data_IF_350413127234
#
_entry.id   IF_350413127234
#
_cell.length_a   1.000
_cell.length_b   1.000
_cell.length_c   1.000
_cell.angle_alpha   90.00
_cell.angle_beta   90.00
_cell.angle_gamma   90.00
#
_symmetry.space_group_name_H-M   'P 1'
#
loop_
_entity.id
_entity.type
_entity.pdbx_description
1 polymer ?
#
# COMPACT_ATOMS: atom_id res chain seq x y z
N UNK A 1 -20.49 21.79 -9.22
CA UNK A 1 -19.91 20.39 -9.45
C UNK A 1 -21.55 19.38 -9.82
N UNK A 2 -21.66 18.90 -10.34
CA UNK A 2 -22.29 17.81 -10.72
C UNK A 2 -22.50 17.07 -9.63
N UNK A 3 -23.85 16.23 -8.70
CA UNK A 3 -23.91 15.95 -7.75
C UNK A 3 -23.88 14.44 -8.15
N UNK A 4 -22.46 13.83 -7.56
CA UNK A 4 -21.95 11.92 -7.54
C UNK A 4 -22.83 11.41 -7.34
N UNK A 5 -23.28 10.78 -8.41
CA UNK A 5 -24.75 9.54 -7.75
C UNK A 5 -24.02 8.23 -7.45
N UNK A 6 -25.22 8.13 -5.96
CA UNK A 6 -24.59 6.99 -5.26
C UNK A 6 -24.24 5.85 -6.09
N UNK A 7 -23.11 5.22 -4.95
CA UNK A 7 -22.47 3.95 -6.00
C UNK A 7 -23.77 2.50 -6.11
N UNK A 8 -23.80 1.93 -7.61
CA UNK A 8 -24.73 0.93 -7.52
C UNK A 8 -24.62 0.08 -6.57
N UNK A 9 -25.36 -1.16 -6.28
CA UNK A 9 -25.45 -1.89 -5.38
C UNK A 9 -24.27 -2.76 -5.26
N UNK A 10 -24.34 -3.58 -7.04
CA UNK A 10 -22.77 -3.99 -7.57
C UNK A 10 -21.58 -4.48 -6.72
N UNK A 11 -21.29 -2.38 -7.10
CA UNK A 11 -20.33 -1.80 -6.37
C UNK A 11 -20.06 -1.67 -5.45
N UNK A 12 -20.92 -1.53 -4.14
CA UNK A 12 -20.98 -2.21 -3.31
C UNK A 12 -20.39 -2.70 -2.51
N UNK A 13 -21.08 -4.37 -3.38
CA UNK A 13 -20.68 -5.92 -2.53
C UNK A 13 -18.88 -5.65 -3.14
N UNK A 14 -18.78 -5.29 -4.37
CA UNK A 14 -17.63 -5.42 -4.74
C UNK A 14 -16.34 -4.86 -4.19
N UNK A 15 -16.55 -3.68 -3.92
CA UNK A 15 -15.86 -2.87 -2.42
C UNK A 15 -15.91 -3.61 -1.32
N UNK A 16 -16.72 -3.81 -0.45
CA UNK A 16 -17.19 -5.16 0.69
C UNK A 16 -16.54 -6.14 0.67
N UNK A 17 -16.09 -6.80 -0.56
CA UNK A 17 -15.95 -8.15 -0.37
C UNK A 17 -14.00 -8.00 -0.67
N UNK A 18 -13.97 -6.73 -1.47
CA UNK A 18 -12.04 -6.77 -2.20
C UNK A 18 -11.10 -7.27 -0.77
N UNK A 19 -11.82 -6.16 0.39
CA UNK A 19 -10.53 -6.66 1.58
C UNK A 19 -9.84 -8.43 2.04
N UNK A 20 -11.04 -9.24 1.43
CA UNK A 20 -10.93 -10.55 1.36
C UNK A 20 -10.39 -11.67 0.88
N UNK A 21 -11.31 -11.02 -0.62
CA UNK A 21 -10.98 -11.80 -2.00
C UNK A 21 -9.12 -11.10 -2.13
N UNK A 22 -8.87 -10.16 -2.60
CA UNK A 22 -7.67 -9.88 -2.76
C UNK A 22 -6.36 -10.68 -1.77
N UNK A 23 -5.92 -10.55 -0.50
CA UNK A 23 -5.30 -11.80 -0.56
C UNK A 23 -5.59 -12.98 -0.86
N UNK A 24 -6.26 -13.61 -0.40
CA UNK A 24 -6.69 -14.59 -1.24
C UNK A 24 -6.48 -15.26 -2.35
N UNK A 25 -6.50 -14.50 -3.57
CA UNK A 25 -6.18 -14.39 -4.98
C UNK A 25 -5.12 -14.61 -4.92
N UNK A 26 -4.61 -13.30 -4.59
CA UNK A 26 -2.40 -13.10 -4.37
C UNK A 26 -1.67 -14.35 -3.73
N UNK A 27 -2.55 -14.65 -2.92
CA UNK A 27 -1.60 -16.04 -2.41
C UNK A 27 -1.23 -17.13 -3.37
N UNK A 28 -2.26 -17.51 -4.10
CA UNK A 28 -2.14 -17.89 -5.21
C UNK A 28 -1.33 -17.45 -6.15
N UNK A 29 -1.49 -16.35 -6.91
CA UNK A 29 -0.40 -15.39 -7.29
C UNK A 29 1.03 -15.66 -7.35
N UNK A 30 1.14 -15.40 -6.00
CA UNK A 30 2.78 -15.51 -5.27
C UNK A 30 3.35 -15.99 -5.53
N UNK A 31 2.47 -17.71 -4.97
CA UNK A 31 3.04 -19.31 -4.97
C UNK A 31 3.19 -19.11 -6.30
N UNK A 32 2.59 -19.25 -7.46
CA UNK A 32 2.70 -19.33 -8.28
C UNK A 32 3.80 -19.09 -9.28
N UNK A 33 3.99 -18.05 -9.21
CA UNK A 33 4.48 -17.03 -9.64
C UNK A 33 6.32 -17.35 -9.52
N UNK A 34 6.29 -17.62 -8.09
CA UNK A 34 7.86 -18.04 -7.56
C UNK A 34 7.98 -19.49 -7.76
N UNK A 35 7.07 -20.57 -8.32
CA UNK A 35 7.16 -21.82 -8.89
C UNK A 35 8.11 -21.79 -10.19
N UNK A 36 7.23 -20.78 -10.96
CA UNK A 36 7.14 -20.30 -12.66
C UNK A 36 8.56 -19.19 -13.12
N UNK A 37 8.93 -18.63 -11.93
CA UNK A 37 9.92 -17.89 -12.18
C UNK A 37 11.21 -17.94 -11.43
N UNK A 38 10.83 -18.43 -10.34
CA UNK A 38 12.00 -18.70 -9.08
C UNK A 38 11.59 -17.95 -8.25
N UNK A 39 12.29 -17.68 -6.83
CA UNK A 39 12.02 -16.91 -5.92
C UNK A 39 12.25 -15.27 -6.06
N UNK A 40 13.23 -15.00 -6.89
CA UNK A 40 13.68 -13.54 -7.05
C UNK A 40 12.42 -12.49 -7.97
N UNK A 41 12.58 -13.55 -8.92
CA UNK A 41 11.55 -13.20 -10.76
C UNK A 41 9.92 -13.15 -10.27
N UNK A 42 10.18 -14.48 -9.26
CA UNK A 42 8.87 -14.76 -9.05
C UNK A 42 7.88 -13.69 -8.17
N UNK A 43 9.18 -13.24 -7.02
CA UNK A 43 8.57 -11.87 -5.86
C UNK A 43 8.05 -11.01 -6.74
N UNK A 44 9.05 -10.53 -7.60
CA UNK A 44 8.73 -9.63 -8.31
C UNK A 44 7.53 -8.83 -9.55
N UNK A 45 6.96 -10.39 -9.85
CA UNK A 45 6.09 -10.66 -11.18
C UNK A 45 4.58 -10.49 -9.91
N UNK A 46 4.88 -11.16 -8.90
CA UNK A 46 3.63 -11.05 -8.02
C UNK A 46 3.44 -9.83 -7.42
N UNK A 47 4.48 -9.06 -6.96
CA UNK A 47 4.22 -7.51 -6.57
C UNK A 47 3.70 -6.34 -8.41
N UNK A 48 3.83 -6.89 -9.27
CA UNK A 48 3.54 -6.28 -10.56
C UNK A 48 2.15 -6.52 -10.66
N UNK A 49 1.51 -8.17 -10.69
CA UNK A 49 0.71 -8.43 -10.44
C UNK A 49 -0.74 -7.78 -9.47
N UNK A 50 -0.15 -8.07 -8.60
CA UNK A 50 -0.70 -6.94 -7.23
C UNK A 50 -1.20 -5.38 -7.82
N UNK A 51 0.26 -4.71 -8.10
CA UNK A 51 -0.06 -3.33 -8.71
C UNK A 51 -1.23 -3.09 -9.69
N UNK A 52 -1.39 -3.80 -10.20
CA UNK A 52 -1.98 -3.95 -11.64
C UNK A 52 -3.34 -3.89 -11.28
N UNK A 53 -3.83 -5.53 -10.55
CA UNK A 53 -4.92 -5.40 -9.67
C UNK A 53 -5.62 -5.01 -8.85
N UNK A 54 -4.48 -3.89 -7.88
CA UNK A 54 -5.09 -2.85 -7.48
C UNK A 54 -5.35 -1.58 -8.18
N UNK A 55 -4.67 -1.11 -8.66
CA UNK A 55 -6.00 0.29 -9.97
C UNK A 55 -6.57 -0.88 -10.88
N UNK A 56 -6.89 -1.50 -11.04
CA UNK A 56 -7.97 -2.86 -11.82
C UNK A 56 -8.92 -2.63 -11.51
N UNK A 57 -8.97 -2.86 -10.02
CA UNK A 57 -10.72 -2.72 -8.97
C UNK A 57 -10.56 -1.51 -8.79
N UNK A 58 -9.47 -1.00 -8.56
CA UNK A 58 -10.04 0.96 -8.06
C UNK A 58 -10.60 1.31 -9.24
N UNK A 59 -10.19 1.33 -10.03
CA UNK A 59 -10.62 1.95 -11.56
C UNK A 59 -12.65 1.79 -11.35
N UNK A 60 -12.10 0.03 -11.99
CA UNK A 60 -13.57 -0.76 -11.66
C UNK A 60 -14.59 -0.06 -11.11
N UNK A 61 -14.40 -0.24 -9.52
CA UNK A 61 -15.27 -0.01 -8.31
C UNK A 61 -15.58 1.22 -8.19
N UNK A 62 -14.49 2.17 -8.28
CA UNK A 62 -14.66 3.56 -8.04
C UNK A 62 -14.67 4.54 -8.86
N UNK A 63 -13.80 4.06 -9.85
CA UNK A 63 -13.96 5.12 -11.33
C UNK A 63 -12.86 5.95 -10.87
N UNK A 64 -12.12 6.68 -12.07
CA UNK A 64 -11.31 7.37 -12.32
C UNK A 64 -11.64 8.92 -11.61
N UNK A 65 -12.63 9.56 -12.25
CA UNK A 65 -13.08 10.67 -11.56
C UNK A 65 -13.35 10.63 -10.28
N UNK A 66 -13.74 9.92 -9.12
CA UNK A 66 -14.23 9.63 -7.73
C UNK A 66 -12.46 9.54 -7.17
N UNK A 67 -12.13 9.00 -7.55
CA UNK A 67 -10.59 8.64 -7.68
C UNK A 67 -9.15 9.75 -7.52
N UNK A 68 -9.48 10.29 -8.50
CA UNK A 68 -8.56 11.60 -8.90
C UNK A 68 -9.05 12.88 -7.85
N UNK A 69 -10.19 12.89 -7.61
CA UNK A 69 -10.76 14.06 -6.73
C UNK A 69 -10.84 13.73 -5.54
N UNK A 70 -9.76 12.24 -5.01
CA UNK A 70 -9.79 12.32 -3.18
C UNK A 70 -8.15 12.49 -3.53
N UNK A 71 -7.15 12.76 -4.36
CA UNK A 71 -5.86 13.33 -4.85
C UNK A 71 -5.59 14.41 -4.75
N UNK A 72 -6.77 15.42 -5.02
CA UNK A 72 -6.95 16.76 -5.61
C UNK A 72 -7.75 17.49 -4.73
N UNK A 73 -8.53 17.04 -3.36
CA UNK A 73 -8.71 18.08 -2.17
C UNK A 73 -7.57 17.89 -1.31
N UNK A 74 -7.24 18.88 -0.68
CA UNK A 74 -6.07 19.10 0.48
C UNK A 74 -7.07 18.90 1.68
N UNK A 75 -7.75 17.63 1.75
CA UNK A 75 -8.50 17.47 2.82
C UNK A 75 -7.60 17.93 4.25
N UNK A 76 -8.56 18.72 5.21
CA UNK A 76 -7.43 19.51 7.21
C UNK A 76 -8.60 18.58 7.64
N UNK A 77 -7.78 18.10 8.99
CA UNK A 77 -8.54 17.52 9.84
C UNK A 77 -8.77 18.44 11.03
N UNK A 78 -9.65 18.58 11.85
CA UNK A 78 -10.44 19.70 12.80
C UNK A 78 -9.25 20.29 13.43
N UNK A 79 -9.10 21.40 14.35
CA UNK A 79 -7.97 22.02 14.61
C UNK A 79 -7.60 20.71 15.92
N UNK A 80 -8.32 20.43 16.90
CA UNK A 80 -8.53 19.14 18.00
C UNK A 80 -7.62 18.36 17.33
N UNK A 81 -7.78 17.34 16.35
CA UNK A 81 -7.60 16.49 15.97
C UNK A 81 -6.12 16.47 14.96
N UNK A 82 -6.22 18.21 14.65
CA UNK A 82 -4.46 17.94 13.59
C UNK A 82 -3.07 17.45 14.51
N UNK A 83 -2.74 17.56 15.93
CA UNK A 83 -2.01 16.91 16.40
C UNK A 83 -1.75 15.21 15.76
N UNK A 84 -3.10 14.43 16.64
CA UNK A 84 -3.13 13.41 16.29
C UNK A 84 -3.08 12.60 14.57
N UNK A 85 -3.50 13.42 14.42
CA UNK A 85 -3.22 13.18 12.48
C UNK A 85 -1.94 13.28 11.90
N UNK A 86 -1.32 14.31 12.06
CA UNK A 86 -0.13 14.45 12.12
C UNK A 86 1.20 13.60 12.71
N UNK A 87 0.71 12.89 13.67
CA UNK A 87 1.41 12.14 14.51
C UNK A 87 1.25 10.39 13.83
N UNK A 88 0.05 10.09 12.96
CA UNK A 88 -0.14 9.26 12.11
C UNK A 88 0.50 9.13 11.47
N UNK A 89 0.71 10.23 10.83
CA UNK A 89 0.87 10.68 9.55
C UNK A 89 2.80 9.99 9.67
N UNK A 90 2.97 10.82 10.35
CA UNK A 90 4.53 10.58 10.71
C UNK A 90 5.67 9.70 11.23
N UNK A 91 4.43 9.11 11.87
CA UNK A 91 5.13 7.57 13.01
C UNK A 91 5.80 6.73 11.87
N UNK A 92 4.53 5.99 11.13
CA UNK A 92 5.56 4.98 9.90
C UNK A 92 6.83 5.74 9.30
N UNK A 93 7.05 6.34 8.35
CA UNK A 93 7.99 6.68 8.00
C UNK A 93 8.98 7.34 8.27
N UNK A 94 8.76 7.74 9.91
CA UNK A 94 10.16 7.98 11.19
C UNK A 94 10.49 6.40 11.43
N UNK A 95 9.80 5.84 11.48
CA UNK A 95 9.89 4.01 11.82
C UNK A 95 10.77 3.56 10.61
N UNK A 96 10.48 3.72 9.45
CA UNK A 96 11.27 3.00 8.39
C UNK A 96 12.21 3.96 8.12
N UNK A 97 12.92 5.15 8.10
CA UNK A 97 14.10 5.93 8.28
C UNK A 97 14.97 5.00 9.18
N UNK A 98 14.32 5.05 10.60
CA UNK A 98 15.29 4.48 11.97
C UNK A 98 15.51 3.24 11.30
N UNK A 99 14.71 2.13 11.22
CA UNK A 99 15.05 0.94 10.87
C UNK A 99 15.21 0.51 9.66
N UNK A 100 15.38 0.64 8.72
CA UNK A 100 15.90 0.91 7.27
C UNK A 100 16.43 1.64 6.70
N UNK A 101 15.99 2.97 6.38
CA UNK A 101 17.37 3.70 5.71
C UNK A 101 18.26 3.82 6.40
N UNK A 102 18.40 4.74 7.92
CA UNK A 102 19.40 4.99 8.57
C UNK A 102 20.84 3.75 8.35
N UNK A 103 20.40 2.88 8.54
CA UNK A 103 21.26 1.40 8.85
C UNK A 103 21.83 0.62 7.69
N UNK A 104 21.25 1.63 6.28
CA UNK A 104 21.39 0.45 5.38
C UNK A 104 21.57 1.60 4.17
N UNK A 105 21.48 2.80 4.15
CA UNK A 105 21.77 3.92 3.64
C UNK A 105 23.71 4.13 2.71
N UNK A 106 24.39 4.03 3.47
CA UNK A 106 25.49 3.75 3.30
C UNK A 106 25.91 2.35 2.36
N UNK A 107 25.12 1.08 1.99
CA UNK A 107 25.33 0.15 1.43
C UNK A 107 24.56 -0.11 0.58
N UNK A 108 23.62 0.59 0.50
CA UNK A 108 22.66 1.15 -1.01
C UNK A 108 22.88 1.21 -2.04
N UNK A 109 23.70 2.23 -2.16
CA UNK A 109 24.33 3.07 -3.24
C UNK A 109 23.08 4.24 -3.83
N UNK A 110 23.52 4.74 -4.77
CA UNK A 110 22.14 5.88 -5.57
C UNK A 110 21.37 5.34 -6.09
N UNK A 111 21.78 3.62 -7.13
CA UNK A 111 20.70 3.11 -7.62
C UNK A 111 19.75 2.30 -6.91
N UNK A 112 20.11 1.81 -5.99
CA UNK A 112 19.50 1.02 -4.85
C UNK A 112 18.27 2.32 -4.38
N UNK A 113 19.00 3.35 -3.94
CA UNK A 113 17.86 4.41 -3.21
C UNK A 113 16.81 4.93 -4.14
N UNK A 114 17.20 5.49 -5.58
CA UNK A 114 16.74 5.47 -6.72
C UNK A 114 15.03 4.92 -7.32
N UNK A 115 16.05 3.16 -6.78
CA UNK A 115 15.04 2.21 -7.23
C UNK A 115 13.57 1.88 -5.92
N UNK A 116 14.09 2.01 -4.67
CA UNK A 116 13.44 2.33 -3.70
C UNK A 116 12.81 3.45 -3.65
N UNK A 117 12.84 4.79 -4.13
CA UNK A 117 11.63 5.35 -4.24
C UNK A 117 10.53 5.64 -5.35
N UNK A 118 11.24 4.54 -6.81
CA UNK A 118 10.35 4.51 -7.97
C UNK A 118 9.09 3.09 -6.88
N UNK A 119 10.17 2.37 -6.91
CA UNK A 119 9.45 1.12 -6.15
C UNK A 119 7.99 1.58 -4.96
N UNK A 120 8.87 2.34 -4.17
CA UNK A 120 7.42 2.72 -2.55
C UNK A 120 6.42 3.62 -3.57
N UNK A 121 7.01 5.08 -3.93
CA UNK A 121 5.99 5.74 -4.78
C UNK A 121 4.48 4.64 -5.54
N UNK A 122 5.15 3.93 -6.23
CA UNK A 122 4.31 3.08 -7.22
C UNK A 122 3.50 1.76 -6.23
N UNK A 123 4.10 1.47 -5.41
CA UNK A 123 3.53 0.59 -4.05
C UNK A 123 2.69 1.36 -3.83
N UNK A 124 2.89 2.42 -3.23
CA UNK A 124 1.90 3.31 -1.75
C UNK A 124 0.57 3.79 -2.68
N UNK A 125 1.09 4.69 -4.26
CA UNK A 125 -0.13 4.68 -5.07
C UNK A 125 -1.20 4.08 -5.43
N UNK A 126 -0.74 2.48 -5.58
CA UNK A 126 -1.59 1.34 -5.43
C UNK A 126 -2.46 0.93 -4.28
N UNK A 127 -1.82 0.75 -3.35
CA UNK A 127 -2.04 0.70 -2.64
C UNK A 127 -3.15 1.67 -2.14
N UNK A 128 -2.84 2.27 -1.79
CA UNK A 128 -3.92 3.69 -1.73
C UNK A 128 -5.37 3.74 -1.89
N UNK A 129 -5.26 3.79 -3.65
CA UNK A 129 -5.90 3.43 -4.41
C UNK A 129 -6.96 2.26 -4.22
N UNK A 130 -6.54 1.37 -4.00
CA UNK A 130 -7.11 0.57 -3.34
C UNK A 130 -7.59 0.17 -1.80
N UNK A 131 -6.75 0.18 -0.98
CA UNK A 131 -7.59 0.04 0.57
C UNK A 131 -7.97 1.02 0.67
N UNK A 132 -7.36 2.47 0.72
CA UNK A 132 -8.37 3.86 1.37
C UNK A 132 -8.99 4.72 -0.22
N UNK A 133 -9.30 4.58 -1.34
CA UNK A 133 -9.70 5.02 -2.28
C UNK A 133 -11.09 4.39 -2.45
N UNK A 134 -10.93 3.23 -3.05
CA UNK A 134 -12.37 2.52 -2.73
C UNK A 134 -13.55 2.63 -2.07
N UNK A 135 -13.15 2.23 -0.38
CA UNK A 135 -13.55 2.13 0.54
C UNK A 135 -14.82 3.48 0.58
N UNK A 136 -13.35 4.65 0.50
CA UNK A 136 -13.98 6.02 0.47
C UNK A 136 -14.82 6.30 -0.41
N UNK A 137 -14.86 6.37 -1.74
CA UNK A 137 -15.22 6.35 -2.88
C UNK A 137 -16.85 5.53 -2.74
N UNK A 138 -16.83 4.61 -2.33
CA UNK A 138 -18.19 3.68 -2.39
C UNK A 138 -18.85 3.58 -0.70
N UNK A 139 -18.17 3.83 0.28
CA UNK A 139 -18.88 3.88 1.71
C UNK A 139 -18.29 4.98 2.25
N UNK A 140 -18.35 6.42 2.04
CA UNK A 140 -18.26 7.62 2.75
C UNK A 140 -18.79 7.66 4.06
N UNK A 141 -18.20 7.96 5.29
CA UNK A 141 -18.50 8.00 6.20
C UNK A 141 -19.01 6.55 6.99
N UNK A 142 -18.89 5.60 6.86
CA UNK A 142 -19.58 4.03 7.15
C UNK A 142 -18.08 3.41 7.95
N UNK A 143 -17.78 3.91 9.18
CA UNK A 143 -16.29 3.80 10.07
C UNK A 143 -16.09 1.60 9.45
N UNK A 144 -16.94 1.29 9.28
CA UNK A 144 -16.59 -0.13 9.89
C UNK A 144 -15.93 -0.52 7.80
N UNK A 145 -17.29 -0.53 7.38
CA UNK A 145 -16.16 -0.68 5.65
C UNK A 145 -15.74 0.11 5.09
N UNK A 146 -15.65 1.58 5.31
CA UNK A 146 -14.83 2.19 4.62
C UNK A 146 -13.57 2.60 5.62
N UNK A 147 -13.22 1.96 6.71
CA UNK A 147 -11.92 2.08 7.46
C UNK A 147 -11.84 0.79 7.82
N UNK A 148 -11.74 -0.18 8.77
CA UNK A 148 -11.72 -1.02 10.01
C UNK A 148 -11.74 -2.82 8.95
N UNK A 149 -12.42 -2.66 8.04
CA UNK A 149 -12.58 -3.79 6.96
C UNK A 149 -11.61 -3.57 6.00
N UNK A 150 -11.34 -2.90 5.05
CA UNK A 150 -10.07 -2.31 4.06
C UNK A 150 -8.84 -2.41 5.17
N UNK A 151 -8.83 -1.98 5.89
CA UNK A 151 -7.68 -1.97 7.62
C UNK A 151 -7.18 -3.57 7.51
N UNK A 152 -8.14 -4.37 7.72
CA UNK A 152 -7.92 -5.39 8.28
C UNK A 152 -7.55 -6.01 7.02
N UNK A 153 -8.45 -5.89 5.91
CA UNK A 153 -7.80 -6.66 4.50
C UNK A 153 -6.37 -6.77 4.26
N UNK A 154 -6.13 -5.04 4.83
CA UNK A 154 -4.29 -4.53 4.38
C UNK A 154 -3.40 -4.94 4.74
N UNK A 155 -3.55 -5.76 6.47
CA UNK A 155 -2.98 -6.01 7.14
C UNK A 155 -2.70 -7.48 6.85
N UNK A 156 -3.59 -8.44 6.94
CA UNK A 156 -3.90 -9.62 6.33
C UNK A 156 -3.34 -9.86 4.84
N UNK A 157 -3.45 -8.98 3.87
CA UNK A 157 -2.67 -9.00 2.53
C UNK A 157 -0.83 -9.20 2.68
N UNK A 158 -0.13 -8.30 3.84
CA UNK A 158 0.88 -8.76 3.93
C UNK A 158 1.55 -9.99 4.49
N UNK A 159 0.32 -11.00 5.12
CA UNK A 159 1.21 -12.47 4.94
C UNK A 159 1.12 -13.32 3.59
N UNK A 160 0.59 -12.48 2.43
CA UNK A 160 0.56 -12.87 1.29
C UNK A 160 2.41 -12.74 0.93
N UNK A 161 2.94 -11.94 0.69
CA UNK A 161 4.13 -11.67 0.02
C UNK A 161 5.16 -12.22 0.74
N UNK A 162 4.78 -12.75 2.51
CA UNK A 162 5.65 -12.69 3.28
C UNK A 162 5.44 -14.63 3.32
N UNK A 163 4.85 -14.89 2.87
CA UNK A 163 4.19 -16.57 2.68
C UNK A 163 5.27 -17.07 1.88
N UNK A 164 6.06 -16.57 0.47
CA UNK A 164 6.93 -17.14 -0.31
C UNK A 164 7.77 -16.58 0.46
N UNK A 165 8.46 -15.16 1.07
CA UNK A 165 9.63 -14.64 1.08
C UNK A 165 9.45 -14.31 2.53
N UNK A 166 9.65 -14.80 3.60
CA UNK A 166 9.98 -14.74 5.22
C UNK A 166 10.93 -13.04 5.53
N UNK A 167 10.65 -12.42 6.18
CA UNK A 167 11.10 -11.47 6.88
C UNK A 167 12.20 -11.56 7.62
N UNK A 168 13.76 -11.52 7.64
CA UNK A 168 14.35 -11.46 8.44
C UNK A 168 14.19 -11.17 9.90
N UNK A 169 13.33 -10.62 10.62
CA UNK A 169 13.15 -10.08 11.78
C UNK A 169 11.61 -10.82 12.11
N UNK A 170 11.05 -12.10 11.03
CA UNK A 170 9.88 -12.48 11.51
C UNK A 170 8.58 -11.98 10.74
N UNK A 171 7.51 -11.96 11.10
CA UNK A 171 6.45 -11.30 10.29
C UNK A 171 5.49 -10.65 11.20
N UNK A 172 5.62 -10.63 12.81
CA UNK A 172 5.45 -9.57 13.15
C UNK A 172 5.45 -8.43 13.23
N UNK A 173 6.91 -7.78 13.13
CA UNK A 173 7.19 -6.29 12.65
C UNK A 173 6.74 -5.93 11.70
N UNK A 174 6.27 -6.76 10.71
CA UNK A 174 5.72 -6.54 9.81
C UNK A 174 4.45 -6.00 9.53
N UNK A 175 3.33 -7.00 10.24
CA UNK A 175 2.26 -6.72 10.43
C UNK A 175 2.14 -5.87 11.42
N UNK A 176 2.72 -5.57 12.30
CA UNK A 176 2.89 -4.18 13.20
C UNK A 176 2.65 -3.02 12.37
N UNK A 177 3.78 -3.31 11.46
CA UNK A 177 4.43 -1.37 10.58
C UNK A 177 2.43 -1.75 10.03
N UNK A 178 2.08 -2.54 9.12
CA UNK A 178 1.39 -2.68 8.41
C UNK A 178 -0.26 -2.07 8.91
N UNK A 179 -0.29 -2.66 10.55
CA UNK A 179 -0.89 -2.57 10.90
C UNK A 179 -1.49 -0.61 11.89
N UNK A 180 -0.15 -0.12 12.40
CA UNK A 180 0.12 1.64 11.86
C UNK A 180 -0.68 1.79 10.70
N UNK A 181 0.01 1.42 9.61
CA UNK A 181 -0.31 1.93 8.06
C UNK A 181 -1.76 2.08 7.98
N UNK A 182 -2.46 0.44 8.11
CA UNK A 182 -3.67 0.44 8.27
C UNK A 182 -4.69 0.55 8.72
N UNK A 183 -4.65 0.75 9.86
CA UNK A 183 -5.43 1.41 11.03
C UNK A 183 -5.11 3.05 10.77
N UNK A 184 -3.91 3.81 10.80
CA UNK A 184 -3.66 4.93 10.79
C UNK A 184 -4.30 5.71 9.87
N UNK A 185 -3.54 5.34 8.61
CA UNK A 185 -3.74 6.20 7.14
C UNK A 185 -5.22 5.74 7.02
N UNK A 186 -6.36 4.46 7.14
CA UNK A 186 -7.36 4.80 6.81
C UNK A 186 -8.17 5.62 8.01
N UNK A 187 -7.75 6.01 9.34
CA UNK A 187 -8.65 6.80 9.37
C UNK A 187 -7.96 8.21 9.41
N UNK A 188 -6.83 8.13 9.21
CA UNK A 188 -6.28 9.63 9.03
C UNK A 188 -6.96 10.10 7.21
N UNK A 189 -7.45 9.82 6.23
CA UNK A 189 -7.88 9.47 5.68
C UNK A 189 -9.30 9.72 5.54
N UNK A 190 -9.92 9.09 6.05
CA UNK A 190 -11.15 8.91 6.00
C UNK A 190 -11.85 10.47 6.79
N UNK A 191 -10.71 10.69 8.02
CA UNK A 191 -11.18 12.14 8.88
C UNK A 191 -11.27 13.39 7.93
N UNK A 192 -10.28 13.20 6.95
CA UNK A 192 -9.69 14.46 5.81
C UNK A 192 -10.80 14.48 4.75
N UNK A 193 -11.01 13.29 4.09
CA UNK A 193 -11.72 13.30 3.05
C UNK A 193 -10.55 13.28 1.99
N UNK A 194 -9.45 12.86 2.12
CA UNK A 194 -8.32 13.39 0.96
C UNK A 194 -7.05 11.67 0.99
N UNK A 195 -6.48 11.44 0.34
CA UNK A 195 -5.71 10.59 -0.28
C UNK A 195 -4.50 10.39 0.07
N UNK A 196 -4.22 12.56 -0.49
CA UNK A 196 -2.94 13.09 -0.69
C UNK A 196 -2.15 12.54 0.44
N UNK A 197 -2.55 12.90 1.72
CA UNK A 197 -1.36 13.44 2.83
C UNK A 197 -0.97 11.82 3.12
N UNK A 198 -2.14 11.03 3.35
CA UNK A 198 -1.70 9.58 3.46
C UNK A 198 -0.67 8.94 2.38
N UNK A 199 -1.11 9.28 1.26
CA UNK A 199 -0.34 8.97 -0.12
C UNK A 199 1.35 9.55 0.23
N UNK A 200 1.54 10.33 0.66
CA UNK A 200 2.97 10.91 0.43
C UNK A 200 3.63 10.63 1.57
N UNK A 201 2.85 10.18 3.03
CA UNK A 201 3.54 9.63 3.76
C UNK A 201 3.78 7.97 3.76
N UNK A 202 2.75 7.25 3.15
CA UNK A 202 3.06 5.96 2.46
C UNK A 202 4.04 5.45 1.72
N UNK A 203 4.13 6.52 0.52
CA UNK A 203 5.54 6.70 -0.26
C UNK A 203 6.53 6.95 0.20
N UNK A 204 6.91 7.82 1.55
CA UNK A 204 8.32 7.79 2.08
C UNK A 204 8.61 6.79 3.31
N UNK A 205 7.34 6.49 3.32
CA UNK A 205 7.62 4.74 4.54
C UNK A 205 8.43 3.46 3.28
N UNK A 206 7.19 3.51 2.28
CA UNK A 206 8.42 2.30 1.30
C UNK A 206 9.46 2.61 0.69
N UNK A 207 9.63 3.91 0.54
CA UNK A 207 10.95 4.24 0.05
C UNK A 207 12.07 4.20 0.88
N UNK A 208 11.95 3.97 1.90
CA UNK A 208 13.10 3.69 3.33
C UNK A 208 13.62 2.27 3.07
N UNK A 209 13.13 1.35 2.24
CA UNK A 209 13.09 -0.17 1.78
C UNK A 209 14.18 -0.16 0.88
N UNK A 210 15.49 0.59 0.68
CA UNK A 210 16.60 0.53 0.44
C UNK A 210 17.50 -1.01 0.21
N UNK A 211 17.56 -2.01 0.88
CA UNK A 211 17.92 -3.03 1.16
C UNK A 211 16.97 -3.75 0.50
N UNK A 212 15.53 -3.76 0.46
CA UNK A 212 14.64 -4.64 -0.48
C UNK A 212 15.24 -4.10 -2.03
N UNK A 213 15.33 -2.98 -2.50
CA UNK A 213 15.49 -2.78 -3.47
C UNK A 213 16.58 -3.08 -4.26
N UNK A 214 17.67 -3.06 -3.36
CA UNK A 214 18.79 -3.74 -3.79
C UNK A 214 19.05 -5.08 -3.96
N UNK A 215 18.16 -5.99 -3.24
CA UNK A 215 18.70 -7.29 -2.98
C UNK A 215 17.54 -8.34 -3.44
N UNK A 216 16.49 -7.71 -3.93
CA UNK A 216 15.21 -8.16 -4.97
C UNK A 216 14.74 -7.23 -6.07
N UNK A 217 15.37 -6.21 -6.33
CA UNK A 217 15.22 -5.48 -7.58
C UNK A 217 15.78 -5.30 -8.13
N UNK A 218 17.16 -5.02 -7.91
CA UNK A 218 18.23 -4.56 -8.77
C UNK A 218 19.21 -5.94 -8.96
N UNK A 219 19.56 -6.26 -10.16
CA UNK A 219 21.08 -7.09 -10.42
C UNK A 219 21.94 -7.36 -9.53
N UNK A 220 21.98 -8.56 -9.02
CA UNK A 220 23.22 -8.67 -8.28
C UNK A 220 24.30 -8.69 -9.69
N UNK A 221 25.49 -7.98 -8.89
CA UNK A 221 26.49 -7.72 -9.43
C UNK A 221 27.43 -8.53 -10.40
N UNK A 222 27.22 -9.94 -10.58
CA UNK A 222 27.37 -11.10 -10.91
C UNK A 222 26.73 -11.50 -12.17
N UNK A 223 25.12 -11.80 -12.22
CA UNK A 223 24.36 -12.07 -13.25
C UNK A 223 24.82 -11.39 -14.95
N UNK A 224 26.03 -10.35 -15.34
CA UNK A 224 26.76 -10.19 -16.43
C UNK A 224 27.40 -11.55 -16.68
N UNK A 225 27.01 -12.56 -17.41
CA UNK A 225 27.67 -13.34 -18.60
C UNK A 225 26.81 -14.53 -18.83
N UNK A 226 26.20 -15.17 -19.72
CA UNK A 226 25.22 -16.22 -19.45
C UNK A 226 24.41 -16.09 -21.27
#
# INVERSE_FOLDING_TARGET
MRPISPPSARRQVAAAVLPAVVPAVMLAVFRQAVRMFGDRRGYQAGFAAYWAMCWGLALAVAGLPRLAGLWRTSGSPGRHERRLFWSVLLLPPAGAITTELIPNARKAGATAALAAVGIGVTNAMAEEALWRGVPMAVFPGRKVLGWLWPSAGFIAWHLVPLSVRPHPRGRWPVLLGAGLIGLGYGWAAQMSGSLLAVSIAHAATDSCGVRAARTIWLPSGGEATG
#
